data_IF_473926358223
#
_entry.id   IF_473926358223
#
_cell.length_a   1.000
_cell.length_b   1.000
_cell.length_c   1.000
_cell.angle_alpha   90.00
_cell.angle_beta   90.00
_cell.angle_gamma   90.00
#
_symmetry.space_group_name_H-M   'P 1'
#
loop_
_entity.id
_entity.type
_entity.pdbx_description
1 polymer ?
#
# COMPACT_ATOMS: atom_id res chain seq x y z
N UNK A 1 -5.68 -11.53 2.19
CA UNK A 1 -5.83 -10.16 1.63
C UNK A 1 -5.18 -9.34 0.43
N UNK A 2 -5.80 -7.96 -0.10
CA UNK A 2 -5.70 -7.96 -1.01
C UNK A 2 -5.55 -6.45 -0.72
N UNK A 3 -3.96 -5.70 -1.38
CA UNK A 3 -3.62 -4.49 -1.40
C UNK A 3 -3.26 -3.90 -2.41
N UNK A 4 -4.01 -2.40 -2.67
CA UNK A 4 -3.81 -1.76 -3.96
C UNK A 4 -3.27 -0.44 -3.61
N UNK A 5 -2.15 -0.62 -4.81
CA UNK A 5 -1.13 0.69 -4.54
C UNK A 5 -1.30 1.92 -5.83
N UNK A 6 -2.44 3.08 -5.19
CA UNK A 6 -2.38 4.16 -6.17
C UNK A 6 -1.32 4.99 -6.61
N UNK A 7 -0.41 5.20 -5.73
CA UNK A 7 0.85 6.26 -5.36
C UNK A 7 2.13 5.74 -4.95
N UNK A 8 2.25 6.64 -4.54
CA UNK A 8 4.34 6.16 -4.02
C UNK A 8 4.32 5.45 -2.52
N UNK A 9 4.88 4.20 -2.22
CA UNK A 9 4.82 3.64 -1.13
C UNK A 9 6.47 3.57 -0.96
N UNK A 10 6.84 3.60 0.21
CA UNK A 10 8.56 3.36 0.73
C UNK A 10 8.32 2.68 1.94
N UNK A 11 8.72 1.18 2.10
CA UNK A 11 8.64 0.84 3.47
C UNK A 11 8.66 -0.99 2.80
N UNK A 12 8.41 -1.37 4.21
CA UNK A 12 8.08 -3.28 4.06
C UNK A 12 6.99 -3.39 4.39
N UNK A 13 6.16 -4.60 3.11
CA UNK A 13 5.12 -4.52 2.91
C UNK A 13 4.61 -5.77 3.14
N UNK A 14 3.54 -6.85 3.73
CA UNK A 14 3.26 -7.88 3.82
C UNK A 14 1.79 -8.38 3.23
N UNK A 15 1.40 -8.97 2.59
CA UNK A 15 0.19 -9.20 1.78
C UNK A 15 -0.12 -10.27 1.34
N UNK A 16 -1.48 -11.10 1.16
CA UNK A 16 -1.71 -12.10 0.09
C UNK A 16 -1.24 -11.50 -1.46
N UNK A 17 -2.35 -10.79 -1.69
CA UNK A 17 -2.19 -10.22 -3.00
C UNK A 17 -1.92 -9.08 -3.10
N UNK A 18 -1.00 -8.56 -3.95
CA UNK A 18 -0.61 -6.90 -4.48
C UNK A 18 -0.91 -6.07 -5.65
N UNK A 19 -1.94 -5.32 -5.59
CA UNK A 19 -2.12 -5.15 -7.02
C UNK A 19 -1.55 -3.14 -7.36
N UNK A 20 -0.89 -3.10 -8.39
CA UNK A 20 0.22 -1.95 -8.50
C UNK A 20 -1.02 -1.20 -9.78
N UNK A 21 -1.44 -0.08 -8.89
CA UNK A 21 -2.13 0.47 -10.48
C UNK A 21 -0.89 1.50 -11.30
N UNK A 22 -1.23 2.06 -12.26
CA UNK A 22 -0.80 2.36 -13.50
C UNK A 22 0.46 4.02 -12.73
N UNK A 23 0.11 4.36 -11.90
CA UNK A 23 0.32 5.52 -10.53
C UNK A 23 1.20 5.14 -9.41
N UNK A 24 1.31 3.96 -9.19
CA UNK A 24 2.10 3.02 -8.17
C UNK A 24 3.81 3.39 -8.30
N UNK A 25 4.26 3.71 -7.42
CA UNK A 25 5.96 4.05 -7.14
C UNK A 25 6.05 3.20 -5.88
N UNK A 26 6.63 2.10 -5.92
CA UNK A 26 6.96 1.19 -4.79
C UNK A 26 8.42 1.05 -4.71
N UNK A 27 8.85 1.05 -3.50
CA UNK A 27 10.24 1.30 -2.78
C UNK A 27 10.20 0.44 -1.29
N UNK A 28 11.55 -0.01 -1.13
CA UNK A 28 11.47 -0.18 0.19
C UNK A 28 11.55 -1.93 -0.11
N UNK A 29 10.77 -2.76 0.40
CA UNK A 29 10.67 -4.15 0.43
C UNK A 29 8.98 -4.86 0.45
N UNK A 30 8.71 -5.74 -0.52
CA UNK A 30 7.27 -6.51 -0.93
C UNK A 30 7.58 -8.06 -0.72
N UNK A 31 6.73 -7.95 0.37
CA UNK A 31 6.15 -10.27 0.59
C UNK A 31 4.97 -10.26 -0.16
N UNK A 32 4.68 -11.03 -1.25
CA UNK A 32 3.40 -11.09 -1.45
C UNK A 32 3.15 -13.23 -2.18
N UNK A 33 1.95 -13.52 -2.26
CA UNK A 33 1.62 -14.41 -2.63
C UNK A 33 1.31 -14.06 -4.50
N UNK A 34 1.16 -13.10 -4.45
CA UNK A 34 0.33 -13.17 -5.63
C UNK A 34 0.66 -11.76 -6.15
N UNK A 35 1.49 -11.24 -7.44
CA UNK A 35 1.44 -9.46 -7.62
C UNK A 35 1.10 -9.26 -8.98
N UNK A 36 -0.22 -8.93 -9.24
CA UNK A 36 -0.42 -7.97 -10.41
C UNK A 36 -0.34 -6.40 -10.69
N UNK A 37 0.44 -6.19 -11.76
CA UNK A 37 0.69 -4.86 -12.09
C UNK A 37 0.46 -4.47 -13.24
N UNK A 38 -0.55 -3.10 -13.45
CA UNK A 38 -0.48 -2.27 -14.54
C UNK A 38 0.59 -1.68 -15.25
N UNK A 39 0.01 -1.49 -16.35
CA UNK A 39 1.44 -0.98 -17.09
C UNK A 39 2.06 0.29 -16.68
N UNK A 40 2.89 0.91 -16.31
CA UNK A 40 2.99 2.22 -15.77
C UNK A 40 3.33 1.91 -14.54
N UNK A 41 3.63 1.63 -13.37
CA UNK A 41 3.81 0.91 -12.24
C UNK A 41 5.46 0.75 -12.07
N UNK A 42 5.91 1.66 -11.08
CA UNK A 42 7.65 1.87 -10.91
C UNK A 42 7.87 0.47 -9.73
N UNK A 43 8.53 -0.21 -10.12
CA UNK A 43 9.21 -1.22 -8.88
C UNK A 43 10.32 -1.29 -8.47
N UNK A 44 10.80 -0.21 -7.15
CA UNK A 44 12.06 -0.46 -7.30
C UNK A 44 12.33 -0.53 -5.26
N UNK A 45 12.22 -2.16 -5.79
CA UNK A 45 11.96 -2.51 -4.14
C UNK A 45 12.60 -3.87 -4.17
N UNK A 46 13.10 -4.62 -2.96
CA UNK A 46 13.42 -5.68 -3.03
C UNK A 46 12.15 -6.85 -2.74
N UNK A 47 11.99 -7.60 -3.91
CA UNK A 47 10.75 -8.76 -3.43
C UNK A 47 11.02 -10.01 -3.19
N UNK A 48 9.98 -10.50 -1.96
CA UNK A 48 10.03 -11.76 -1.89
C UNK A 48 8.49 -12.61 -2.14
N UNK A 49 9.08 -13.49 -3.27
CA UNK A 49 7.74 -14.21 -3.96
C UNK A 49 7.27 -15.26 -2.93
N UNK A 50 6.03 -15.88 -3.40
CA UNK A 50 5.20 -16.71 -2.44
C UNK A 50 5.30 -16.44 -1.20
N UNK A 51 5.31 -15.54 -0.58
CA UNK A 51 5.44 -15.60 0.71
C UNK A 51 4.20 -15.84 1.63
N UNK A 52 4.17 -17.11 2.57
CA UNK A 52 3.72 -17.19 3.37
C UNK A 52 3.48 -16.99 5.08
N UNK A 53 2.11 -16.48 5.24
CA UNK A 53 2.21 -15.72 6.94
C UNK A 53 2.78 -17.14 7.34
N UNK A 54 3.58 -16.82 8.64
CA UNK A 54 4.10 -17.47 9.68
C UNK A 54 2.84 -17.87 10.55
N UNK A 55 2.82 -19.04 11.03
CA UNK A 55 1.34 -19.17 11.64
C UNK A 55 1.03 -18.26 12.36
N UNK A 56 0.22 -17.69 13.20
CA UNK A 56 -0.27 -16.51 14.19
C UNK A 56 0.14 -15.03 14.25
N UNK A 57 0.53 -14.36 12.87
CA UNK A 57 0.96 -13.12 12.79
C UNK A 57 0.25 -12.51 12.04
N UNK A 58 -1.40 -12.17 13.17
CA UNK A 58 -2.36 -11.19 12.18
C UNK A 58 -1.98 -9.54 12.19
N UNK A 59 -2.52 -9.61 10.91
CA UNK A 59 -1.74 -7.89 10.53
C UNK A 59 -2.12 -6.89 11.47
N UNK A 60 -1.36 -5.69 11.29
CA UNK A 60 -1.75 -4.29 11.45
C UNK A 60 -1.67 -3.41 10.11
N UNK A 61 -2.98 -3.01 9.86
CA UNK A 61 -3.17 -2.22 9.01
C UNK A 61 -3.22 -1.18 9.45
N UNK A 62 -2.61 -0.03 9.01
CA UNK A 62 -2.59 1.87 9.25
C UNK A 62 -1.60 2.17 8.65
N UNK A 63 -1.62 2.89 7.62
CA UNK A 63 -3.08 4.07 7.60
C UNK A 63 -3.52 4.86 6.27
N UNK A 64 -4.31 5.00 5.79
CA UNK A 64 -4.91 5.97 4.99
C UNK A 64 -4.40 7.41 5.15
N UNK A 65 -3.52 8.08 4.91
CA UNK A 65 -3.59 9.69 5.25
C UNK A 65 -4.87 10.72 4.01
N UNK A 66 -5.68 10.56 4.44
CA UNK A 66 -6.42 11.83 4.27
C UNK A 66 -6.23 12.86 4.90
N UNK A 67 -5.71 13.74 3.64
CA UNK A 67 -5.32 14.97 3.72
C UNK A 67 -6.21 15.85 2.68
N UNK A 68 -6.38 17.63 3.45
CA UNK A 68 -6.79 18.49 2.85
C UNK A 68 -8.09 18.87 2.24
N UNK A 69 -8.87 19.87 3.26
CA UNK A 69 -9.68 21.56 2.43
C UNK A 69 -11.23 21.32 2.60
N UNK A 70 -11.19 22.25 4.08
CA UNK A 70 -12.31 23.30 3.00
C UNK A 70 -12.51 24.01 4.86
N UNK A 71 -11.95 25.37 5.02
CA UNK A 71 -12.53 26.55 5.54
C UNK A 71 -13.98 26.46 6.44
N UNK A 72 -13.40 27.29 7.59
CA UNK A 72 -14.23 27.93 8.34
C UNK A 72 -14.88 29.03 8.63
N UNK A 73 -16.50 29.54 8.14
CA UNK A 73 -16.42 30.55 9.55
C UNK A 73 -17.50 29.90 10.70
N UNK A 74 -17.14 30.77 12.15
CA UNK A 74 -17.84 30.63 13.16
C UNK A 74 -19.19 31.32 12.74
N UNK A 75 -20.05 31.31 13.56
CA UNK A 75 -20.92 32.25 14.59
C UNK A 75 -21.82 31.40 15.52
N UNK A 76 -21.85 32.21 16.74
CA UNK A 76 -21.36 32.37 17.84
C UNK A 76 -23.61 32.95 17.94
N UNK A 77 -24.32 32.18 19.08
CA UNK A 77 -25.43 32.84 19.57
C UNK A 77 -26.13 31.82 20.84
#
# INVERSE_FOLDING_TARGET
>A
DLVVIGGAYDGIMQAGSIWATETAQIAGEIHYQSLQMDRGAALNCRVVHNWQEPDGAVASQEEAVEGEGDQEPVEES
#
